data_IF_463640816198
#
_entry.id   IF_463640816198
#
_cell.length_a   1.000
_cell.length_b   1.000
_cell.length_c   1.000
_cell.angle_alpha   90.00
_cell.angle_beta   90.00
_cell.angle_gamma   90.00
#
_symmetry.space_group_name_H-M   'P 1'
#
loop_
_entity.id
_entity.type
_entity.pdbx_description
1 polymer ?
#
# COMPACT_ATOMS: atom_id res chain seq x y z
N UNK A 1 71.80 8.38 13.14
CA UNK A 1 71.01 7.13 12.37
C UNK A 1 69.57 7.45 12.66
N UNK A 2 68.33 8.23 11.53
CA UNK A 2 67.13 8.09 12.25
C UNK A 2 66.29 7.42 12.09
N UNK A 3 65.41 7.11 12.83
CA UNK A 3 64.41 5.80 12.85
C UNK A 3 63.06 6.72 12.18
N UNK A 4 62.66 6.32 11.08
CA UNK A 4 61.45 6.33 10.62
C UNK A 4 60.28 6.25 10.95
N UNK A 5 59.06 6.76 11.49
CA UNK A 5 57.69 6.42 12.44
C UNK A 5 57.02 6.59 10.74
N UNK A 6 56.75 5.41 10.09
CA UNK A 6 55.43 5.03 9.20
C UNK A 6 54.51 5.20 9.86
N UNK A 7 53.50 6.47 9.99
CA UNK A 7 52.28 6.92 10.54
C UNK A 7 51.42 6.31 9.66
N UNK A 8 50.13 5.14 9.77
CA UNK A 8 49.44 4.78 8.84
C UNK A 8 47.79 5.91 8.87
N UNK A 9 48.28 6.90 7.68
CA UNK A 9 46.76 7.12 7.52
C UNK A 9 45.90 6.41 6.61
N UNK A 10 45.63 6.65 7.65
CA UNK A 10 43.71 5.59 7.70
C UNK A 10 43.10 6.52 6.23
N UNK A 11 42.79 6.47 5.41
CA UNK A 11 42.31 7.20 4.40
C UNK A 11 40.47 6.37 4.51
N UNK A 12 39.77 7.72 5.00
CA UNK A 12 38.49 7.89 5.16
C UNK A 12 38.07 7.42 3.36
N UNK A 13 37.29 6.54 3.47
CA UNK A 13 36.62 6.67 2.36
C UNK A 13 35.83 7.78 2.46
N UNK A 14 35.43 7.99 1.04
CA UNK A 14 34.48 9.21 0.92
C UNK A 14 32.76 8.73 0.63
N UNK A 15 32.21 9.29 1.59
CA UNK A 15 30.68 8.72 1.68
C UNK A 15 30.43 8.60 0.23
N UNK A 16 29.51 7.73 -0.07
CA UNK A 16 28.98 8.15 -1.38
C UNK A 16 27.53 8.97 -1.24
N UNK A 17 27.93 9.98 -2.15
CA UNK A 17 26.25 10.46 -2.73
C UNK A 17 25.25 9.76 -3.76
N UNK A 18 24.53 10.53 -3.45
CA UNK A 18 23.41 10.32 -4.45
C UNK A 18 22.84 11.76 -4.89
N UNK A 19 21.65 11.80 -6.06
CA UNK A 19 21.01 13.22 -6.02
C UNK A 19 19.98 12.92 -4.76
N UNK A 20 19.44 14.24 -4.35
CA UNK A 20 18.39 14.42 -3.66
C UNK A 20 17.08 14.19 -4.51
N UNK A 21 17.20 14.01 -5.86
CA UNK A 21 16.04 13.90 -6.52
C UNK A 21 15.84 14.81 -7.83
N UNK A 22 15.49 13.75 -9.02
CA UNK A 22 15.13 14.68 -10.48
C UNK A 22 13.86 14.63 -10.71
N UNK A 23 13.55 16.15 -11.94
CA UNK A 23 12.16 16.45 -12.21
C UNK A 23 12.45 16.29 -13.81
N UNK A 24 11.54 15.48 -14.45
CA UNK A 24 11.80 14.96 -15.78
C UNK A 24 10.71 15.45 -16.42
N UNK A 25 10.52 16.24 -17.67
CA UNK A 25 9.50 16.76 -18.19
C UNK A 25 9.52 16.32 -19.58
N UNK A 26 8.16 16.34 -20.42
CA UNK A 26 7.71 15.99 -22.00
C UNK A 26 6.64 16.51 -22.50
N UNK A 27 7.28 16.01 -23.79
CA UNK A 27 5.46 16.08 -24.51
C UNK A 27 5.46 15.06 -25.59
N UNK A 28 4.16 14.41 -25.22
CA UNK A 28 4.46 13.13 -26.07
C UNK A 28 3.40 12.72 -26.77
N UNK A 29 3.31 12.64 -28.40
CA UNK A 29 2.39 12.43 -28.83
C UNK A 29 2.31 10.74 -29.33
N UNK A 30 0.49 9.93 -29.46
CA UNK A 30 0.88 8.64 -29.57
C UNK A 30 -0.68 8.91 -30.34
N UNK A 31 -0.13 7.98 -31.61
CA UNK A 31 -1.51 7.30 -32.47
C UNK A 31 -2.48 6.93 -31.95
N UNK A 32 -3.69 6.74 -32.43
CA UNK A 32 -4.59 5.91 -32.16
C UNK A 32 -4.32 4.14 -31.48
N UNK A 33 -3.70 3.59 -32.90
CA UNK A 33 -3.33 2.05 -32.53
C UNK A 33 -1.66 1.66 -32.11
N UNK A 34 -1.01 3.03 -30.92
CA UNK A 34 -0.25 2.59 -30.45
C UNK A 34 -0.72 1.91 -29.45
N UNK A 35 -0.28 1.05 -28.77
CA UNK A 35 0.24 0.37 -27.65
C UNK A 35 0.38 1.07 -26.52
N UNK A 36 1.61 2.14 -26.35
CA UNK A 36 2.33 2.99 -24.78
C UNK A 36 3.54 3.74 -25.37
N UNK A 37 4.64 4.37 -24.16
CA UNK A 37 5.57 3.73 -23.94
C UNK A 37 6.12 4.01 -22.83
N UNK A 38 7.24 3.93 -22.42
CA UNK A 38 8.03 3.81 -21.27
C UNK A 38 8.80 5.37 -21.12
N UNK A 39 9.22 5.06 -19.57
CA UNK A 39 10.36 5.93 -19.30
C UNK A 39 11.15 4.69 -18.22
N UNK A 40 12.61 4.77 -18.46
CA UNK A 40 13.52 3.91 -17.63
C UNK A 40 14.46 4.88 -17.05
N UNK A 41 14.77 4.79 -15.88
CA UNK A 41 15.91 5.67 -15.10
C UNK A 41 16.98 4.79 -14.92
N UNK A 42 17.98 4.51 -16.02
CA UNK A 42 19.02 3.65 -16.24
C UNK A 42 19.44 3.48 -17.66
N UNK A 43 20.53 2.64 -17.64
CA UNK A 43 20.99 1.86 -18.86
C UNK A 43 20.73 0.63 -19.87
N UNK A 44 19.62 -0.12 -18.80
CA UNK A 44 18.97 -1.48 -19.25
C UNK A 44 17.91 -1.00 -20.31
N UNK A 45 17.72 -2.01 -21.19
CA UNK A 45 16.36 -1.99 -21.83
C UNK A 45 15.38 -2.91 -21.62
N UNK A 46 14.36 -2.31 -21.08
CA UNK A 46 13.25 -3.48 -20.73
C UNK A 46 12.77 -4.35 -22.31
N UNK A 47 12.37 -5.34 -22.43
CA UNK A 47 11.75 -6.14 -23.49
C UNK A 47 10.71 -5.57 -23.80
N UNK A 48 9.62 -5.29 -22.56
CA UNK A 48 8.47 -4.57 -22.56
C UNK A 48 8.47 -2.90 -22.57
N UNK A 49 8.23 -2.25 -23.30
CA UNK A 49 8.37 -0.89 -23.08
C UNK A 49 6.73 -0.36 -22.63
N UNK A 50 6.02 -0.68 -22.66
CA UNK A 50 4.71 -0.83 -21.94
C UNK A 50 4.65 -1.12 -20.23
N UNK A 51 4.96 -2.28 -20.26
CA UNK A 51 5.52 -2.85 -18.96
C UNK A 51 6.95 -2.97 -18.40
N UNK A 52 7.76 -1.77 -18.34
CA UNK A 52 8.71 -1.50 -18.35
C UNK A 52 9.49 -2.27 -16.79
N UNK A 53 9.33 -3.38 -17.05
CA UNK A 53 10.12 -4.33 -15.65
C UNK A 53 11.42 -4.29 -15.54
N UNK A 54 12.03 -3.84 -15.20
CA UNK A 54 13.63 -3.55 -15.53
C UNK A 54 14.01 -4.46 -13.68
N UNK A 55 15.01 -4.93 -13.60
CA UNK A 55 16.04 -5.00 -12.44
C UNK A 55 16.96 -3.90 -11.75
N UNK A 56 17.13 -3.80 -10.67
CA UNK A 56 17.54 -2.64 -10.39
C UNK A 56 17.43 -1.20 -10.92
N UNK A 57 16.32 -1.03 -11.93
CA UNK A 57 15.86 0.23 -12.14
C UNK A 57 14.57 1.05 -12.16
N UNK A 58 14.54 1.99 -11.66
CA UNK A 58 12.69 2.70 -11.66
C UNK A 58 12.13 3.22 -13.16
N UNK A 59 10.96 2.74 -13.36
CA UNK A 59 10.32 2.55 -14.83
C UNK A 59 9.32 3.06 -14.53
N UNK A 60 8.87 3.40 -15.52
CA UNK A 60 7.44 4.05 -15.36
C UNK A 60 6.92 3.60 -17.13
N UNK A 61 5.39 3.00 -16.82
CA UNK A 61 4.96 2.62 -18.04
C UNK A 61 3.78 3.33 -18.67
N UNK A 62 3.42 3.79 -19.73
CA UNK A 62 2.43 4.54 -20.25
C UNK A 62 1.39 3.68 -21.29
N UNK A 63 0.83 2.73 -20.56
CA UNK A 63 -0.27 1.80 -21.79
C UNK A 63 -1.26 2.36 -22.06
N UNK A 64 -1.94 2.16 -22.89
CA UNK A 64 -2.96 2.41 -23.75
C UNK A 64 -4.00 1.50 -24.27
N UNK A 65 -3.30 -0.13 -24.10
CA UNK A 65 -4.04 -1.00 -24.70
C UNK A 65 -4.41 -1.98 -23.50
N UNK A 66 -5.50 -2.07 -22.81
CA UNK A 66 -6.24 -2.39 -21.98
C UNK A 66 -7.50 -3.17 -22.57
N UNK A 67 -7.83 -3.67 -23.72
CA UNK A 67 -9.12 -3.68 -24.27
C UNK A 67 -10.36 -4.82 -23.61
N UNK A 68 -11.22 -4.76 -23.26
CA UNK A 68 -12.30 -5.28 -22.38
C UNK A 68 -12.36 -6.36 -22.68
N UNK A 69 -12.07 -7.50 -21.88
CA UNK A 69 -12.37 -8.84 -21.51
C UNK A 69 -13.96 -9.22 -20.93
N UNK A 70 -14.87 -10.07 -21.36
CA UNK A 70 -15.73 -10.59 -20.48
C UNK A 70 -15.65 -11.98 -20.04
N UNK A 71 -14.36 -12.72 -20.00
CA UNK A 71 -14.10 -13.86 -19.77
C UNK A 71 -13.94 -13.50 -17.69
N UNK A 72 -14.04 -13.99 -16.75
CA UNK A 72 -13.77 -13.87 -15.38
C UNK A 72 -12.92 -14.42 -15.20
N UNK A 73 -11.86 -15.48 -16.04
CA UNK A 73 -10.44 -16.29 -15.62
C UNK A 73 -9.53 -15.92 -16.68
N UNK A 74 -9.71 -15.04 -17.55
CA UNK A 74 -8.28 -14.74 -18.29
C UNK A 74 -7.46 -13.47 -17.44
N UNK A 75 -6.13 -13.31 -18.41
CA UNK A 75 -5.30 -12.20 -18.01
C UNK A 75 -5.64 -10.58 -18.30
N UNK A 76 -6.78 -10.14 -18.61
CA UNK A 76 -7.19 -9.13 -19.46
C UNK A 76 -8.28 -8.40 -18.37
N UNK A 77 -7.64 -7.85 -17.89
CA UNK A 77 -8.36 -7.49 -16.42
C UNK A 77 -9.07 -6.55 -16.54
N UNK A 78 -9.52 -5.87 -18.11
CA UNK A 78 -10.41 -4.50 -17.71
C UNK A 78 -11.97 -4.89 -18.20
N UNK A 79 -12.65 -5.76 -17.27
CA UNK A 79 -13.68 -6.53 -16.97
C UNK A 79 -15.60 -5.80 -17.53
N UNK A 80 -14.58 -4.34 -16.83
CA UNK A 80 -16.04 -3.04 -17.10
C UNK A 80 -15.68 -2.28 -18.16
N UNK A 81 -15.08 -2.76 -19.59
CA UNK A 81 -14.61 -1.82 -20.55
C UNK A 81 -14.06 -0.31 -19.99
N UNK A 82 -13.63 0.02 -18.81
CA UNK A 82 -12.52 1.14 -18.33
C UNK A 82 -11.97 1.65 -19.45
N UNK A 83 -11.59 2.87 -19.58
CA UNK A 83 -10.85 3.63 -20.71
C UNK A 83 -9.25 3.16 -20.55
N UNK A 84 -9.01 2.87 -21.58
CA UNK A 84 -7.51 2.42 -21.93
C UNK A 84 -6.22 3.36 -21.76
N UNK A 85 -5.53 3.72 -20.55
CA UNK A 85 -5.06 5.00 -20.34
C UNK A 85 -4.12 4.81 -19.21
N UNK A 86 -3.82 3.44 -19.00
CA UNK A 86 -2.86 3.07 -17.73
C UNK A 86 -1.46 3.79 -17.28
N UNK A 87 -1.14 3.64 -16.22
CA UNK A 87 0.28 4.32 -15.99
C UNK A 87 0.75 3.51 -15.06
N UNK A 88 2.03 2.67 -14.71
CA UNK A 88 2.18 2.02 -14.42
C UNK A 88 3.85 2.50 -13.74
N UNK A 89 4.16 2.09 -11.95
CA UNK A 89 5.56 2.34 -11.61
C UNK A 89 5.79 0.78 -11.43
N UNK A 90 7.01 0.61 -11.90
CA UNK A 90 8.07 -0.85 -11.84
C UNK A 90 9.70 -0.54 -10.66
N UNK A 91 9.53 -1.10 -10.24
CA UNK A 91 10.82 -1.42 -9.14
C UNK A 91 11.79 -2.83 -9.41
N UNK A 92 12.54 -2.91 -8.98
CA UNK A 92 13.02 -4.11 -9.27
C UNK A 92 12.58 -5.38 -9.50
N UNK A 93 12.44 -5.09 -11.20
CA UNK A 93 11.78 -5.98 -11.75
C UNK A 93 10.20 -6.52 -11.92
N UNK A 94 9.67 -5.54 -11.16
CA UNK A 94 8.39 -6.09 -10.83
C UNK A 94 7.65 -4.54 -10.81
N UNK A 95 6.26 -4.97 -11.45
CA UNK A 95 5.47 -3.92 -10.86
C UNK A 95 4.69 -3.56 -9.85
N UNK A 96 4.70 -2.41 -9.03
CA UNK A 96 4.51 -2.22 -7.50
C UNK A 96 3.23 -1.42 -7.67
N UNK A 97 3.06 -0.78 -8.84
CA UNK A 97 1.68 0.05 -8.74
C UNK A 97 1.05 -0.05 -10.15
N UNK A 98 0.00 -0.13 -10.38
CA UNK A 98 -0.94 0.65 -11.77
C UNK A 98 -1.94 1.31 -11.44
N UNK A 99 -2.40 2.52 -12.22
CA UNK A 99 -3.54 3.62 -11.90
C UNK A 99 -4.04 3.67 -13.36
N UNK A 100 -5.36 4.03 -13.30
CA UNK A 100 -5.47 4.95 -14.81
C UNK A 100 -5.79 6.13 -14.18
N UNK A 101 -4.68 7.13 -15.68
CA UNK A 101 -4.85 8.20 -16.21
C UNK A 101 -5.94 8.81 -16.06
N UNK A 102 -6.07 10.33 -15.31
CA UNK A 102 -7.21 10.88 -15.08
C UNK A 102 -7.27 11.74 -16.83
N UNK A 103 -6.01 11.63 -17.38
CA UNK A 103 -6.14 12.37 -18.77
C UNK A 103 -6.09 11.27 -19.68
N UNK A 104 -6.13 11.65 -21.33
CA UNK A 104 -6.06 10.96 -22.31
C UNK A 104 -4.63 11.02 -22.66
N UNK A 105 -3.98 9.75 -23.45
CA UNK A 105 -3.09 9.81 -23.90
C UNK A 105 -2.51 9.41 -25.40
N UNK A 106 -3.74 9.39 -26.04
CA UNK A 106 -3.87 9.10 -27.11
C UNK A 106 -4.48 10.15 -27.69
N UNK A 107 -3.98 10.76 -29.43
CA UNK A 107 -4.48 11.92 -30.10
C UNK A 107 -3.11 12.53 -30.65
N UNK A 108 -3.88 13.60 -31.50
CA UNK A 108 -2.95 14.36 -32.22
C UNK A 108 -2.20 15.70 -31.36
N UNK A 109 -3.41 15.84 -30.38
CA UNK A 109 -3.14 16.91 -29.44
C UNK A 109 -1.37 16.40 -28.51
N UNK A 110 -1.55 15.07 -28.32
CA UNK A 110 -0.35 14.64 -27.40
C UNK A 110 -0.75 14.75 -25.77
N UNK A 111 -0.16 14.65 -25.12
CA UNK A 111 -0.16 14.83 -23.64
C UNK A 111 1.42 15.56 -22.90
N UNK A 112 1.17 16.58 -21.74
CA UNK A 112 2.52 16.71 -21.37
C UNK A 112 2.34 15.89 -20.29
N UNK A 113 3.87 15.51 -20.12
CA UNK A 113 4.27 14.33 -18.45
C UNK A 113 5.03 15.25 -18.12
N UNK A 114 5.45 14.68 -16.67
CA UNK A 114 6.16 15.13 -15.81
C UNK A 114 6.10 13.59 -14.98
N UNK A 115 7.66 12.92 -14.42
CA UNK A 115 8.10 12.70 -13.72
C UNK A 115 8.82 13.19 -12.91
N UNK A 116 8.95 13.10 -10.98
CA UNK A 116 9.55 13.92 -10.19
C UNK A 116 9.52 12.73 -9.32
N UNK A 117 10.99 12.50 -8.73
CA UNK A 117 11.83 11.72 -7.80
C UNK A 117 12.26 12.03 -6.85
N UNK A 118 11.58 12.24 -5.83
CA UNK A 118 12.29 13.08 -4.24
C UNK A 118 13.18 11.91 -3.65
N UNK A 119 14.27 12.06 -3.07
CA UNK A 119 14.90 10.95 -1.94
C UNK A 119 14.23 11.60 -0.41
N UNK A 120 13.59 10.48 0.59
CA UNK A 120 13.24 10.92 1.65
C UNK A 120 13.72 9.61 2.20
N UNK A 121 13.48 9.48 3.58
CA UNK A 121 13.67 8.71 4.51
C UNK A 121 13.77 7.13 4.12
N UNK A 122 14.66 6.33 3.96
CA UNK A 122 14.43 4.82 3.86
C UNK A 122 13.60 4.74 2.12
N UNK A 123 13.70 5.70 0.86
CA UNK A 123 13.38 5.53 -0.11
C UNK A 123 13.69 6.46 -1.02
N UNK A 124 12.51 6.75 -1.68
CA UNK A 124 12.23 8.10 -2.67
C UNK A 124 10.62 8.19 -2.82
N UNK A 125 9.67 9.28 -2.57
CA UNK A 125 8.44 9.63 -3.42
C UNK A 125 8.76 9.93 -5.03
N UNK A 126 7.42 9.34 -5.89
CA UNK A 126 7.49 9.03 -7.17
C UNK A 126 6.15 9.92 -7.02
N UNK A 127 6.13 11.22 -8.32
CA UNK A 127 4.91 11.73 -8.19
C UNK A 127 5.27 12.09 -9.96
N UNK A 128 3.71 11.26 -10.67
CA UNK A 128 3.82 10.95 -11.96
C UNK A 128 2.28 12.50 -12.28
N UNK A 129 2.41 13.43 -13.15
CA UNK A 129 1.54 13.86 -13.79
C UNK A 129 1.23 14.01 -15.46
N UNK A 130 0.39 13.80 -15.92
CA UNK A 130 -0.51 13.58 -16.88
C UNK A 130 -1.40 15.15 -17.29
N UNK A 131 -0.68 15.94 -18.12
CA UNK A 131 -2.28 17.13 -18.74
C UNK A 131 -2.07 17.86 -17.21
N UNK A 132 -0.72 18.19 -16.69
CA UNK A 132 -1.07 18.40 -14.89
C UNK A 132 -1.48 17.75 -13.77
N UNK A 133 -2.17 17.02 -14.17
CA UNK A 133 -3.41 16.37 -13.27
C UNK A 133 -2.14 15.47 -12.66
N UNK A 134 -2.11 14.99 -11.16
CA UNK A 134 -1.37 13.97 -10.79
C UNK A 134 -2.08 12.43 -11.01
N UNK A 135 -1.12 11.32 -11.57
CA UNK A 135 -1.60 10.14 -11.27
C UNK A 135 -1.00 9.80 -10.09
N UNK A 136 0.50 9.66 -10.05
CA UNK A 136 0.82 9.49 -8.76
C UNK A 136 0.99 10.97 -7.87
N UNK A 137 1.01 10.96 -6.36
CA UNK A 137 1.33 12.13 -6.02
C UNK A 137 2.10 11.22 -4.73
N UNK A 138 3.21 11.34 -4.74
CA UNK A 138 4.34 11.25 -3.66
C UNK A 138 3.96 9.81 -3.57
N UNK A 139 3.83 8.91 -4.12
CA UNK A 139 3.76 7.42 -4.19
C UNK A 139 5.69 6.91 -3.59
N UNK A 140 5.55 6.14 -2.43
CA UNK A 140 6.84 6.12 -1.43
C UNK A 140 7.18 4.73 -2.23
N UNK A 141 8.77 4.78 -2.49
CA UNK A 141 9.22 3.08 -3.42
C UNK A 141 9.99 2.90 -1.93
N UNK A 142 10.30 2.32 -1.28
CA UNK A 142 11.24 1.46 -0.34
C UNK A 142 12.45 1.28 -1.04
N UNK A 143 13.14 1.72 -0.56
CA UNK A 143 14.98 1.60 -0.94
C UNK A 143 15.50 2.48 -2.44
N UNK A 144 14.30 2.94 -2.76
CA UNK A 144 14.96 3.32 -4.39
C UNK A 144 15.42 5.22 -3.92
N UNK A 145 16.95 4.29 -4.36
CA UNK A 145 17.74 5.70 -4.68
C UNK A 145 18.36 5.30 -6.16
N UNK A 146 18.09 6.77 -6.65
CA UNK A 146 18.44 6.75 -8.01
C UNK A 146 20.01 7.23 -8.08
N UNK A 147 20.52 6.69 -8.94
CA UNK A 147 21.63 7.54 -8.91
C UNK A 147 21.67 8.17 -10.54
N UNK A 148 22.99 9.48 -10.70
CA UNK A 148 22.64 9.72 -12.30
C UNK A 148 23.11 8.91 -13.26
N UNK A 149 21.53 8.99 -14.07
CA UNK A 149 21.87 7.55 -15.52
C UNK A 149 21.08 8.30 -16.28
N UNK A 150 21.53 8.00 -17.54
CA UNK A 150 20.42 8.23 -18.89
C UNK A 150 18.87 8.02 -18.07
N UNK A 151 18.27 8.87 -18.75
CA UNK A 151 16.80 8.99 -18.84
C UNK A 151 16.19 8.21 -20.38
N UNK A 152 15.88 7.41 -20.21
CA UNK A 152 15.55 6.58 -21.63
C UNK A 152 14.30 6.59 -22.10
N UNK A 153 13.75 6.78 -22.97
CA UNK A 153 12.83 6.25 -23.68
C UNK A 153 12.94 5.63 -24.42
N UNK A 154 11.57 4.47 -24.54
CA UNK A 154 11.99 3.27 -25.68
C UNK A 154 10.16 3.49 -26.56
N UNK A 155 9.92 3.46 -27.44
CA UNK A 155 8.39 3.80 -27.96
C UNK A 155 8.42 2.15 -28.64
N UNK A 156 6.83 1.88 -28.71
CA UNK A 156 6.26 1.58 -30.05
C UNK A 156 7.01 2.22 -31.09
N UNK A 157 7.39 2.41 -32.02
CA UNK A 157 7.62 3.32 -33.08
C UNK A 157 6.98 4.29 -33.77
N UNK A 158 5.68 4.54 -33.31
CA UNK A 158 4.48 5.33 -33.28
C UNK A 158 4.83 6.82 -32.57
N UNK A 159 5.27 6.28 -31.37
CA UNK A 159 5.13 7.72 -30.29
C UNK A 159 6.24 8.58 -30.61
N UNK A 160 5.88 9.55 -30.52
CA UNK A 160 6.69 10.86 -30.45
C UNK A 160 7.12 11.45 -29.41
N UNK A 161 8.00 11.82 -29.10
CA UNK A 161 8.62 12.30 -27.74
C UNK A 161 9.35 13.50 -28.09
N UNK A 162 8.83 14.73 -27.55
CA UNK A 162 8.96 15.78 -27.75
C UNK A 162 9.68 17.05 -26.48
N UNK A 163 10.80 17.93 -26.70
CA UNK A 163 10.71 18.66 -25.16
C UNK A 163 11.44 18.20 -24.14
N UNK A 164 12.13 16.78 -24.23
CA UNK A 164 12.47 16.21 -22.83
C UNK A 164 13.49 17.13 -22.56
N UNK A 165 13.23 17.88 -20.94
CA UNK A 165 13.86 18.06 -20.17
C UNK A 165 14.33 17.45 -18.72
N UNK A 166 15.37 17.42 -18.49
CA UNK A 166 15.82 16.20 -17.06
C UNK A 166 16.21 17.15 -16.17
N UNK A 167 16.42 17.76 -15.19
CA UNK A 167 16.80 18.26 -14.37
C UNK A 167 17.32 17.22 -13.02
N UNK A 168 18.19 17.22 -12.83
CA UNK A 168 18.79 16.48 -11.21
C UNK A 168 19.05 17.38 -10.11
N UNK A 169 18.11 17.38 -8.80
CA UNK A 169 18.94 18.27 -7.83
C UNK A 169 20.31 17.92 -7.48
N UNK A 170 20.75 18.59 -6.52
CA UNK A 170 22.00 18.76 -5.69
C UNK A 170 22.21 17.07 -5.11
N UNK A 171 23.98 16.62 -4.82
CA UNK A 171 24.15 15.49 -4.34
C UNK A 171 23.76 15.64 -3.36
N UNK A 172 23.56 14.31 -2.51
CA UNK A 172 23.80 14.52 -0.61
C UNK A 172 23.78 13.42 -0.37
N UNK A 173 24.49 12.84 0.94
CA UNK A 173 24.96 11.64 0.98
C UNK A 173 23.96 10.40 1.14
N UNK A 174 24.73 9.23 0.59
CA UNK A 174 23.38 8.04 0.41
C UNK A 174 22.84 8.09 1.54
N UNK A 175 21.57 7.53 1.49
CA UNK A 175 20.92 6.83 3.10
C UNK A 175 21.80 5.57 3.34
N UNK A 176 21.04 5.45 5.10
CA UNK A 176 21.96 4.30 5.32
C UNK A 176 21.42 3.26 5.23
N UNK A 177 21.75 2.19 5.18
CA UNK A 177 21.13 1.04 5.48
C UNK A 177 19.95 0.42 6.53
N UNK A 178 18.68 0.10 6.13
CA UNK A 178 17.61 0.06 7.60
C UNK A 178 18.17 -0.73 9.00
N UNK A 179 17.86 -0.77 9.79
CA UNK A 179 17.94 -1.66 10.90
C UNK A 179 16.81 -2.90 10.59
N UNK A 180 16.80 -4.05 10.01
CA UNK A 180 15.70 -5.10 9.39
C UNK A 180 15.82 -6.03 10.86
N UNK A 181 14.09 -6.19 10.71
CA UNK A 181 13.80 -7.24 12.15
C UNK A 181 12.73 -8.52 11.20
N UNK A 182 13.17 -9.56 11.58
CA UNK A 182 12.54 -10.42 10.85
C UNK A 182 11.86 -10.95 11.78
N UNK A 183 10.25 -10.77 11.31
CA UNK A 183 9.17 -11.42 12.07
C UNK A 183 8.68 -12.64 11.96
N UNK A 184 8.47 -13.18 10.35
CA UNK A 184 8.21 -14.46 10.19
C UNK A 184 8.95 -14.64 9.32
N UNK A 185 9.30 -15.83 9.24
CA UNK A 185 9.90 -16.41 7.68
C UNK A 185 9.65 -17.68 7.36
N UNK A 186 8.89 -17.54 6.27
CA UNK A 186 8.39 -18.51 5.51
C UNK A 186 7.22 -19.56 6.46
N UNK A 187 6.93 -19.13 7.12
CA UNK A 187 5.71 -19.78 8.36
C UNK A 187 4.59 -20.20 7.63
N UNK A 188 4.50 -21.61 7.88
CA UNK A 188 3.59 -22.33 6.81
C UNK A 188 1.96 -22.07 7.62
N UNK A 189 0.89 -21.40 6.42
CA UNK A 189 -0.23 -21.07 6.85
C UNK A 189 -1.56 -22.07 5.81
N UNK A 190 -1.88 -23.22 6.45
CA UNK A 190 -2.33 -23.66 5.40
C UNK A 190 -4.35 -23.91 6.20
N UNK A 191 -4.50 -25.38 5.86
CA UNK A 191 -5.68 -25.61 6.56
C UNK A 191 -5.49 -26.24 8.36
N UNK A 192 -4.56 -26.34 8.37
CA UNK A 192 -4.53 -26.79 9.68
C UNK A 192 -3.56 -25.99 10.70
N UNK A 193 -3.25 -24.77 9.74
CA UNK A 193 -2.31 -23.83 10.37
C UNK A 193 -3.07 -22.14 10.02
N UNK A 194 -4.55 -22.05 10.45
CA UNK A 194 -5.11 -21.09 10.59
C UNK A 194 -4.57 -19.67 11.19
N UNK A 195 -3.33 -20.23 12.08
CA UNK A 195 -2.82 -19.06 13.22
C UNK A 195 -1.91 -19.07 13.13
N UNK A 196 -0.84 -18.53 13.05
CA UNK A 196 0.61 -18.21 13.57
C UNK A 196 0.79 -17.30 14.42
N UNK A 197 1.99 -17.65 15.72
CA UNK A 197 2.22 -16.63 16.71
C UNK A 197 3.62 -16.51 16.92
N UNK A 198 4.46 -15.50 17.20
CA UNK A 198 6.17 -15.51 17.69
C UNK A 198 6.03 -14.49 18.11
N UNK A 199 6.69 -13.93 18.87
CA UNK A 199 7.66 -13.43 19.83
C UNK A 199 8.96 -12.77 18.94
N UNK A 200 8.34 -11.12 18.66
CA UNK A 200 9.61 -10.60 17.91
C UNK A 200 10.53 -9.58 18.43
N UNK A 201 11.80 -9.06 18.81
CA UNK A 201 12.76 -8.36 19.10
C UNK A 201 12.66 -7.38 18.09
N UNK A 202 12.21 -6.17 19.07
CA UNK A 202 11.79 -4.87 17.94
C UNK A 202 13.33 -4.18 18.11
N UNK A 203 13.85 -3.02 18.05
CA UNK A 203 14.64 -1.53 18.45
C UNK A 203 14.37 -1.64 20.07
N UNK A 204 14.87 -1.44 20.96
CA UNK A 204 14.52 -0.75 22.23
C UNK A 204 14.01 0.63 22.77
N UNK A 205 14.09 1.01 21.34
CA UNK A 205 14.11 2.39 21.10
C UNK A 205 13.99 3.22 19.48
N UNK A 206 12.70 3.71 19.68
CA UNK A 206 11.87 4.45 17.66
C UNK A 206 12.41 5.67 17.91
N UNK A 207 13.42 6.14 18.54
CA UNK A 207 13.61 7.44 18.28
C UNK A 207 14.55 8.20 16.96
N UNK A 208 15.52 7.18 16.90
CA UNK A 208 16.21 7.19 15.74
C UNK A 208 15.33 7.42 14.69
N UNK A 209 14.74 6.49 14.27
CA UNK A 209 13.61 5.81 13.05
C UNK A 209 12.83 7.16 12.48
N UNK A 210 13.13 7.67 11.21
CA UNK A 210 12.21 7.97 10.66
C UNK A 210 10.89 7.14 9.75
N UNK A 211 11.56 6.59 9.28
CA UNK A 211 10.36 5.41 8.82
C UNK A 211 10.25 3.91 8.89
N UNK A 212 9.18 3.22 8.82
CA UNK A 212 9.21 1.73 8.87
C UNK A 212 8.64 1.15 7.84
N UNK A 213 9.11 0.29 7.09
CA UNK A 213 8.58 -0.56 6.36
C UNK A 213 8.63 -2.06 7.11
N UNK A 214 6.97 -2.25 6.30
CA UNK A 214 6.29 -3.61 6.42
C UNK A 214 6.47 -4.41 5.19
N UNK A 215 7.24 -5.41 5.10
CA UNK A 215 7.39 -6.40 3.89
C UNK A 215 6.80 -7.10 4.03
N UNK A 216 5.47 -8.10 3.33
CA UNK A 216 4.77 -9.28 3.42
C UNK A 216 5.43 -10.24 1.99
N UNK A 217 5.47 -11.14 2.00
CA UNK A 217 5.90 -12.04 1.15
C UNK A 217 4.88 -13.11 1.42
N UNK A 218 4.24 -13.84 0.18
CA UNK A 218 3.71 -15.20 0.13
C UNK A 218 4.07 -15.78 -0.85
N UNK A 219 4.48 -17.06 -0.43
CA UNK A 219 5.17 -17.81 -1.21
C UNK A 219 4.31 -19.23 -1.32
N UNK A 220 4.86 -20.04 -2.42
CA UNK A 220 3.84 -21.44 -2.65
C UNK A 220 4.52 -22.61 -1.63
N UNK A 221 3.21 -23.00 -0.76
CA UNK A 221 3.68 -24.26 0.53
C UNK A 221 3.93 -26.00 -0.76
N UNK A 222 4.98 -26.61 -0.24
CA UNK A 222 5.27 -27.90 -0.94
C UNK A 222 3.49 -28.91 -1.14
N UNK A 223 2.79 -28.28 -0.71
CA UNK A 223 1.28 -28.61 -1.33
C UNK A 223 0.79 -27.94 -1.92
N UNK A 224 1.26 -26.62 -2.74
CA UNK A 224 1.25 -25.60 -3.61
C UNK A 224 0.30 -24.53 -3.11
N UNK A 225 -0.69 -23.76 -3.96
CA UNK A 225 -1.35 -22.83 -3.38
C UNK A 225 -2.43 -22.92 -3.23
N UNK A 226 -3.13 -22.31 -1.99
CA UNK A 226 -4.92 -22.45 -2.38
C UNK A 226 -5.36 -21.53 -3.34
N UNK A 227 -6.43 -22.45 -3.99
CA UNK A 227 -6.89 -21.59 -4.79
C UNK A 227 -7.63 -20.30 -4.58
N UNK A 228 -8.46 -20.00 -3.56
CA UNK A 228 -9.07 -18.93 -3.42
C UNK A 228 -8.35 -17.69 -2.29
N UNK A 229 -9.43 -16.51 -2.52
CA UNK A 229 -8.87 -15.70 -1.85
C UNK A 229 -9.24 -15.38 -0.45
N UNK A 230 -8.00 -14.96 0.12
CA UNK A 230 -8.57 -15.41 1.77
C UNK A 230 -8.19 -14.11 2.36
N UNK A 231 -8.88 -14.06 3.63
CA UNK A 231 -8.73 -12.74 4.57
C UNK A 231 -7.93 -13.06 5.68
N UNK A 232 -6.82 -12.00 5.80
CA UNK A 232 -5.52 -12.43 6.10
C UNK A 232 -5.05 -11.50 7.36
N UNK A 233 -4.94 -11.37 8.40
CA UNK A 233 -4.36 -10.18 9.20
C UNK A 233 -3.26 -10.52 10.38
N UNK A 234 -2.71 -9.24 10.24
CA UNK A 234 -1.04 -9.13 11.19
C UNK A 234 -1.27 -8.12 12.47
N UNK A 235 -1.38 -8.79 13.92
CA UNK A 235 -1.52 -7.94 15.11
C UNK A 235 -0.22 -8.61 15.76
N UNK A 236 -0.22 -6.88 16.58
CA UNK A 236 0.85 -6.64 17.52
C UNK A 236 -0.09 -6.97 18.88
N UNK A 237 0.78 -7.78 20.19
CA UNK A 237 0.36 -7.23 20.92
C UNK A 237 1.04 -6.61 22.09
N UNK A 238 0.80 -5.40 22.92
CA UNK A 238 1.49 -4.92 23.76
C UNK A 238 1.45 -5.36 25.00
N UNK A 239 2.80 -5.04 25.64
CA UNK A 239 2.69 -5.64 27.44
C UNK A 239 1.71 -5.92 28.20
N UNK A 240 0.48 -5.37 27.51
CA UNK A 240 -0.94 -5.20 28.78
C UNK A 240 -1.60 -6.11 27.91
N UNK A 241 -1.60 -6.84 26.86
CA UNK A 241 -2.40 -7.66 26.03
C UNK A 241 -3.19 -7.05 24.98
N UNK A 242 -2.91 -5.61 25.16
CA UNK A 242 -3.78 -4.93 24.03
C UNK A 242 -3.39 -5.30 22.15
N UNK A 243 -4.55 -5.77 21.51
CA UNK A 243 -4.43 -5.77 19.94
C UNK A 243 -4.34 -4.77 19.36
N UNK A 244 -3.48 -4.59 18.12
CA UNK A 244 -3.21 -3.22 17.23
C UNK A 244 -3.04 -4.18 16.09
N UNK A 245 -4.07 -3.91 14.99
CA UNK A 245 -3.87 -4.17 13.29
C UNK A 245 -2.44 -3.64 13.35
N UNK A 246 -2.05 -4.43 12.50
CA UNK A 246 -0.21 -4.11 11.79
C UNK A 246 -0.63 -4.08 10.41
N UNK A 247 -1.24 -4.86 9.89
CA UNK A 247 -1.56 -5.66 8.34
C UNK A 247 -2.67 -6.02 8.27
N UNK A 248 -3.58 -5.70 6.75
CA UNK A 248 -4.09 -6.64 6.41
C UNK A 248 -4.13 -7.25 4.96
N UNK A 249 -4.49 -8.13 4.67
CA UNK A 249 -4.37 -8.73 3.10
C UNK A 249 -5.72 -9.97 2.64
N UNK A 250 -5.77 -9.80 1.59
CA UNK A 250 -6.62 -10.75 0.88
C UNK A 250 -5.34 -11.46 0.23
N UNK A 251 -5.59 -12.25 0.20
CA UNK A 251 -4.58 -13.78 -0.57
C UNK A 251 -4.89 -13.62 -1.87
N UNK A 252 -3.92 -14.21 -2.96
CA UNK A 252 -4.18 -13.90 -4.48
C UNK A 252 -4.59 -15.34 -4.35
N UNK A 253 -5.80 -15.27 -5.86
CA UNK A 253 -6.07 -16.29 -6.22
C UNK A 253 -4.90 -17.75 -6.91
N UNK A 254 -4.39 -18.67 -6.27
CA UNK A 254 -3.28 -19.31 -6.65
C UNK A 254 -1.91 -18.73 -7.06
N UNK A 255 -1.21 -17.58 -6.29
CA UNK A 255 -0.42 -16.97 -6.50
C UNK A 255 0.47 -16.41 -5.49
N UNK A 256 1.64 -16.67 -5.19
CA UNK A 256 2.25 -15.79 -4.72
C UNK A 256 3.04 -14.16 -5.07
N UNK A 257 3.16 -13.42 -4.18
CA UNK A 257 3.49 -12.26 -4.40
C UNK A 257 4.19 -11.68 -3.04
N UNK A 258 5.42 -10.30 -3.12
CA UNK A 258 5.67 -9.45 -2.25
C UNK A 258 4.78 -8.06 -2.47
N UNK A 259 4.54 -7.48 -1.09
CA UNK A 259 4.12 -6.29 -1.01
C UNK A 259 4.81 -6.06 0.29
N UNK A 260 5.53 -4.36 0.18
CA UNK A 260 5.86 -3.33 1.30
C UNK A 260 4.68 -2.41 1.38
N UNK A 261 4.66 -1.77 2.60
CA UNK A 261 4.03 -1.20 3.55
C UNK A 261 4.70 0.11 4.24
N UNK A 262 4.58 0.99 4.26
CA UNK A 262 4.90 2.32 4.98
C UNK A 262 3.96 1.96 6.35
N UNK A 263 4.28 1.62 7.25
CA UNK A 263 3.78 1.22 8.67
C UNK A 263 4.39 2.53 9.62
N UNK A 264 5.22 3.68 9.18
CA UNK A 264 5.57 4.44 10.37
C UNK A 264 4.41 5.07 10.87
N UNK A 265 3.17 5.08 10.83
CA UNK A 265 2.26 5.74 11.82
C UNK A 265 2.09 5.11 13.37
N UNK A 266 2.25 3.79 12.96
CA UNK A 266 2.34 2.49 14.27
C UNK A 266 3.68 2.43 14.98
N UNK A 267 4.68 3.51 14.29
CA UNK A 267 5.72 3.20 15.24
C UNK A 267 6.22 3.12 16.96
N UNK A 268 5.39 3.67 17.38
CA UNK A 268 5.59 3.80 19.14
C UNK A 268 5.07 1.99 19.82
N UNK A 269 4.22 1.23 18.74
CA UNK A 269 4.41 0.08 18.88
C UNK A 269 5.52 -0.98 18.72
N UNK A 270 6.61 -0.72 18.01
CA UNK A 270 7.40 -1.74 17.49
C UNK A 270 8.53 -1.50 18.43
N UNK A 271 8.25 -1.44 19.49
CA UNK A 271 9.72 -1.59 20.70
C UNK A 271 9.70 -2.44 21.73
N UNK A 272 11.25 -3.04 21.69
CA UNK A 272 11.57 -4.07 22.51
C UNK A 272 10.70 -5.61 22.38
N UNK A 273 10.48 -6.35 23.37
CA UNK A 273 9.65 -7.52 22.63
C UNK A 273 8.43 -7.39 22.88
N UNK A 274 7.87 -8.32 21.37
CA UNK A 274 6.44 -7.54 21.28
C UNK A 274 5.79 -8.99 20.73
N UNK A 275 4.76 -9.68 20.96
CA UNK A 275 3.61 -11.08 20.40
C UNK A 275 3.07 -10.34 19.20
N UNK A 276 3.57 -11.11 17.84
CA UNK A 276 2.82 -10.96 17.34
C UNK A 276 2.23 -12.21 16.46
N UNK A 277 1.04 -11.73 15.84
CA UNK A 277 0.11 -12.79 16.13
C UNK A 277 -0.80 -13.04 14.38
N UNK A 278 -0.61 -14.07 13.63
CA UNK A 278 -1.40 -13.75 12.09
C UNK A 278 -2.04 -14.97 11.92
N UNK A 279 -3.32 -14.52 11.28
CA UNK A 279 -4.38 -14.85 11.14
C UNK A 279 -4.80 -15.36 9.55
N UNK A 280 -4.91 -16.20 9.19
CA UNK A 280 -5.87 -16.54 7.46
C UNK A 280 -6.90 -17.59 7.42
N UNK A 281 -8.07 -16.77 6.82
CA UNK A 281 -9.03 -18.04 6.65
C UNK A 281 -8.95 -19.03 5.68
N UNK A 282 -7.68 -19.68 5.58
CA UNK A 282 -7.76 -20.18 4.45
C UNK A 282 -8.08 -22.02 5.01
N UNK A 283 -8.46 -22.87 4.09
CA UNK A 283 -8.79 -24.15 4.05
C UNK A 283 -8.43 -25.38 3.29
N UNK A 284 -7.65 -24.76 2.41
CA UNK A 284 -6.23 -25.49 1.70
C UNK A 284 -4.95 -25.17 1.69
N UNK A 285 -4.24 -25.38 0.43
CA UNK A 285 -3.10 -25.80 0.37
C UNK A 285 -2.07 -24.40 0.98
N UNK A 286 -2.78 -23.12 1.40
CA UNK A 286 -2.21 -22.02 1.51
C UNK A 286 -0.89 -21.12 0.91
N UNK A 287 -0.62 -20.48 2.41
CA UNK A 287 1.02 -20.13 1.50
C UNK A 287 2.18 -20.32 2.71
N UNK A 288 3.38 -20.05 1.80
CA UNK A 288 4.50 -19.74 3.11
C UNK A 288 4.77 -18.33 3.63
N UNK A 289 4.31 -17.89 4.31
CA UNK A 289 4.08 -16.40 4.87
C UNK A 289 5.30 -15.69 5.67
N UNK A 290 5.69 -14.86 5.09
CA UNK A 290 7.29 -14.16 5.48
C UNK A 290 7.00 -12.27 5.98
N UNK A 291 7.16 -12.00 7.02
CA UNK A 291 7.25 -10.57 7.56
C UNK A 291 8.52 -10.18 7.85
N UNK A 292 8.83 -8.61 7.17
CA UNK A 292 9.83 -8.17 7.86
C UNK A 292 9.59 -6.70 8.01
N UNK A 293 9.98 -6.33 8.61
CA UNK A 293 10.32 -4.70 9.29
C UNK A 293 11.63 -4.21 9.11
N UNK A 294 11.60 -2.86 8.41
CA UNK A 294 12.59 -2.15 7.98
C UNK A 294 12.66 -1.16 8.43
N UNK A 295 13.76 -0.68 9.47
CA UNK A 295 13.61 0.47 10.28
C UNK A 295 14.92 2.00 10.04
N UNK A 296 14.50 2.31 9.34
CA UNK A 296 15.39 3.76 8.65
C UNK A 296 15.14 4.69 9.28
N UNK A 297 16.59 5.01 9.56
CA UNK A 297 17.12 6.06 10.86
C UNK A 297 16.50 7.47 10.18
N UNK A 298 16.22 8.60 10.55
CA UNK A 298 15.92 9.87 9.79
C UNK A 298 15.26 10.70 10.76
N UNK A 299 15.17 12.34 10.36
CA UNK A 299 14.07 13.11 10.93
C UNK A 299 12.85 12.45 10.71
N UNK A 300 11.86 12.44 11.93
CA UNK A 300 9.99 12.65 11.78
C UNK A 300 9.68 13.38 12.28
N UNK A 301 9.05 14.33 11.75
CA UNK A 301 7.94 15.34 11.81
C UNK A 301 6.47 15.64 11.10
N UNK A 302 5.63 15.59 11.90
CA UNK A 302 4.88 14.97 13.13
C UNK A 302 5.51 13.73 13.13
N UNK A 303 5.81 13.33 14.57
CA UNK A 303 6.42 12.18 15.75
C UNK A 303 4.92 11.08 16.08
N UNK A 304 4.55 10.15 15.55
CA UNK A 304 3.50 9.37 16.56
C UNK A 304 4.18 8.83 17.56
N UNK A 305 3.44 9.34 18.66
CA UNK A 305 3.85 8.62 20.19
C UNK A 305 3.05 8.03 20.51
N UNK A 306 1.90 7.50 20.04
CA UNK A 306 0.80 7.08 20.72
C UNK A 306 -0.23 6.14 19.98
N UNK A 307 -0.67 5.02 19.97
CA UNK A 307 -1.74 4.90 18.99
C UNK A 307 -2.76 3.59 20.32
N UNK A 308 -4.04 4.31 19.74
CA UNK A 308 -5.67 3.76 20.67
C UNK A 308 -6.20 3.20 19.92
N UNK A 309 -6.47 1.64 19.89
CA UNK A 309 -7.50 1.49 19.43
C UNK A 309 -8.63 1.91 19.70
N UNK A 310 -9.90 2.13 18.48
CA UNK A 310 -10.89 2.60 18.84
C UNK A 310 -12.06 1.30 19.01
N UNK A 311 -12.36 0.74 17.78
CA UNK A 311 -12.69 -0.45 17.38
C UNK A 311 -12.63 -1.96 16.57
N UNK A 312 -12.89 -3.10 17.26
CA UNK A 312 -12.13 -3.64 16.44
C UNK A 312 -12.99 -5.36 16.67
N UNK A 313 -14.11 -5.19 15.20
CA UNK A 313 -15.20 -5.66 15.30
C UNK A 313 -15.49 -6.69 13.83
N UNK A 314 -16.10 -7.38 13.44
CA UNK A 314 -16.91 -8.00 12.54
C UNK A 314 -18.26 -7.25 12.72
N UNK A 315 -18.93 -6.48 12.21
CA UNK A 315 -19.98 -6.16 11.89
C UNK A 315 -21.17 -6.71 11.01
N UNK A 316 -22.34 -7.43 11.50
CA UNK A 316 -22.97 -8.34 10.40
C UNK A 316 -24.20 -6.73 10.06
N UNK A 317 -24.72 -6.48 8.53
CA UNK A 317 -25.01 -5.35 7.97
C UNK A 317 -26.72 -5.93 7.42
N UNK A 318 -27.03 -5.29 7.63
CA UNK A 318 -28.87 -4.75 6.85
C UNK A 318 -29.56 -5.77 8.08
N UNK A 319 -29.50 -6.37 9.05
CA UNK A 319 -30.18 -6.76 9.90
C UNK A 319 -30.59 -6.48 10.97
N UNK A 320 -32.25 -5.86 11.30
CA UNK A 320 -32.51 -5.07 12.55
C UNK A 320 -31.56 -5.40 13.88
N UNK A 321 -31.63 -7.15 14.06
CA UNK A 321 -31.22 -7.24 15.60
C UNK A 321 -29.22 -7.43 15.68
N UNK A 322 -28.68 -7.19 14.63
CA UNK A 322 -27.28 -6.24 14.14
C UNK A 322 -27.15 -4.54 13.94
N UNK A 323 -27.71 -4.28 14.84
CA UNK A 323 -27.06 -2.29 14.47
C UNK A 323 -25.82 -2.46 14.28
N UNK A 324 -25.70 -1.61 13.87
CA UNK A 324 -23.76 -1.78 13.07
C UNK A 324 -23.29 -1.30 14.55
N UNK A 325 -23.64 0.38 15.65
CA UNK A 325 -23.68 0.61 16.73
C UNK A 325 -23.39 -0.64 17.74
N UNK A 326 -24.07 -1.36 17.68
CA UNK A 326 -24.08 -2.56 18.65
C UNK A 326 -22.26 -3.24 18.52
N UNK A 327 -21.81 -3.35 17.00
CA UNK A 327 -20.70 -3.52 17.07
C UNK A 327 -19.50 -2.45 16.65
N UNK A 328 -19.97 -1.64 16.58
CA UNK A 328 -18.58 -0.04 17.08
C UNK A 328 -19.63 0.91 17.55
N UNK A 329 -19.88 0.67 18.91
CA UNK A 329 -20.32 1.49 19.85
C UNK A 329 -19.68 2.51 19.57
N UNK A 330 -20.29 4.19 20.04
CA UNK A 330 -19.76 5.55 20.15
C UNK A 330 -18.75 5.17 21.28
N UNK A 331 -17.40 5.56 21.06
CA UNK A 331 -16.36 5.44 21.77
C UNK A 331 -15.71 6.23 22.38
N UNK A 332 -15.66 6.94 23.66
CA UNK A 332 -15.03 8.03 24.10
C UNK A 332 -13.47 7.97 24.64
N UNK A 333 -12.42 8.68 23.64
CA UNK A 333 -11.32 9.00 24.10
C UNK A 333 -10.55 10.14 24.78
N UNK A 334 -9.45 9.28 25.65
CA UNK A 334 -9.33 11.23 25.98
C UNK A 334 -7.81 11.12 25.26
N UNK A 335 -7.93 12.56 24.85
CA UNK A 335 -6.62 13.20 24.12
C UNK A 335 -5.54 13.52 24.90
N UNK A 336 -4.14 12.88 24.43
CA UNK A 336 -3.06 13.04 25.36
C UNK A 336 -2.44 14.76 25.36
N UNK A 337 -2.25 14.96 26.58
CA UNK A 337 -2.05 17.17 26.31
C UNK A 337 -1.10 17.05 25.83
N UNK A 338 0.06 16.25 25.33
CA UNK A 338 1.23 16.46 24.19
C UNK A 338 0.40 16.04 22.62
N UNK A 339 -0.51 15.96 22.48
CA UNK A 339 -0.91 16.02 21.13
C UNK A 339 -0.83 17.02 20.13
N UNK A 340 -0.20 16.99 19.17
CA UNK A 340 -0.04 18.45 17.78
C UNK A 340 -0.94 18.00 17.35
N UNK A 341 -1.23 16.74 16.14
CA UNK A 341 -1.87 16.60 15.45
C UNK A 341 -2.56 15.03 15.83
N UNK A 342 -3.40 14.66 15.22
CA UNK A 342 -4.24 13.61 15.47
C UNK A 342 -4.73 12.62 14.17
N UNK A 343 -4.52 11.37 13.83
CA UNK A 343 -5.20 10.65 12.73
C UNK A 343 -6.17 9.56 13.05
N UNK A 344 -7.29 9.55 12.52
CA UNK A 344 -7.75 8.01 12.57
C UNK A 344 -7.71 6.68 11.61
N UNK A 345 -7.11 6.13 12.00
CA UNK A 345 -6.86 4.95 10.75
C UNK A 345 -8.03 4.16 11.08
N UNK A 346 -8.86 4.02 9.80
CA UNK A 346 -9.39 2.18 9.82
C UNK A 346 -9.85 1.33 8.82
N UNK A 347 -9.52 0.54 8.82
CA UNK A 347 -9.09 -0.50 7.95
C UNK A 347 -10.65 -1.26 8.16
N UNK A 348 -11.48 -1.52 6.93
CA UNK A 348 -13.08 -2.06 6.70
C UNK A 348 -12.73 -2.82 5.46
N UNK A 349 -12.88 -3.79 5.72
CA UNK A 349 -13.11 -4.94 3.85
C UNK A 349 -14.90 -5.76 4.72
N UNK A 350 -15.63 -5.32 3.15
CA UNK A 350 -16.86 -5.70 2.86
C UNK A 350 -17.08 -7.44 2.69
N UNK A 351 -17.86 -8.70 3.18
CA UNK A 351 -17.62 -10.21 3.29
C UNK A 351 -19.25 -9.89 2.98
N UNK A 352 -19.26 -11.53 2.34
CA UNK A 352 -20.62 -12.28 1.85
C UNK A 352 -21.04 -11.80 0.15
N UNK A 353 -21.85 -12.30 0.06
CA UNK A 353 -22.35 -12.32 -1.36
C UNK A 353 -23.59 -12.73 -1.39
N UNK A 354 -24.10 -13.35 -2.53
CA UNK A 354 -25.37 -13.75 -3.06
C UNK A 354 -25.64 -15.04 -2.22
N UNK A 355 -26.95 -15.44 -1.54
CA UNK A 355 -28.16 -14.74 -1.46
C UNK A 355 -28.58 -13.78 -1.00
N UNK A 356 -27.49 -12.82 0.06
CA UNK A 356 -27.57 -11.21 0.52
C UNK A 356 -27.96 -10.23 -0.38
N UNK A 357 -28.75 -9.52 0.04
CA UNK A 357 -29.32 -8.53 -0.92
C UNK A 357 -28.12 -7.76 -1.44
N UNK A 358 -27.97 -7.46 -2.84
CA UNK A 358 -27.46 -6.33 -4.02
C UNK A 358 -26.18 -7.01 -3.14
N UNK A 359 -25.78 -8.57 -3.39
CA UNK A 359 -24.64 -9.14 -3.10
C UNK A 359 -23.88 -8.61 -2.13
N UNK A 360 -24.67 -8.06 -0.78
CA UNK A 360 -23.75 -7.26 0.28
C UNK A 360 -22.94 -8.88 0.72
N UNK A 361 -21.87 -8.43 1.75
CA UNK A 361 -20.91 -7.26 1.34
C UNK A 361 -19.87 -7.08 0.45
N UNK A 362 -19.45 -8.09 -0.28
CA UNK A 362 -18.44 -8.08 -1.02
C UNK A 362 -18.42 -7.17 -2.04
N UNK A 363 -19.37 -7.39 -2.84
CA UNK A 363 -19.96 -6.65 -4.17
C UNK A 363 -21.10 -5.35 -3.83
N UNK A 364 -21.14 -5.14 -2.70
CA UNK A 364 -22.09 -3.78 -2.59
C UNK A 364 -21.31 -2.69 -1.91
N UNK A 365 -21.15 -1.81 -2.41
CA UNK A 365 -20.31 0.05 -2.33
C UNK A 365 -21.40 0.72 -1.22
N UNK A 366 -21.16 0.73 0.11
CA UNK A 366 -21.46 1.93 0.59
C UNK A 366 -21.02 3.11 1.37
N UNK A 367 -21.63 4.04 1.18
CA UNK A 367 -20.54 5.10 1.96
C UNK A 367 -20.60 4.72 3.20
N UNK A 368 -19.33 5.33 3.81
CA UNK A 368 -19.35 5.23 5.64
C UNK A 368 -18.90 6.58 6.09
N UNK A 369 -19.29 6.61 7.33
CA UNK A 369 -18.83 8.32 7.57
C UNK A 369 -18.16 8.01 8.96
N UNK A 370 -17.02 8.54 9.48
CA UNK A 370 -16.64 8.90 10.36
C UNK A 370 -16.78 10.05 11.63
N UNK A 371 -17.56 10.46 12.68
CA UNK A 371 -17.90 11.19 13.50
C UNK A 371 -16.90 11.63 14.29
N UNK A 372 -15.98 12.55 14.70
CA UNK A 372 -15.07 12.85 15.96
C UNK A 372 -15.60 14.42 16.55
N UNK A 373 -16.55 13.96 17.79
CA UNK A 373 -17.14 15.58 18.48
C UNK A 373 -17.63 15.98 17.11
N UNK A 374 -18.12 17.57 16.44
CA UNK A 374 -18.73 17.90 15.74
C UNK A 374 -18.48 18.00 14.33
N UNK A 375 -16.91 17.15 14.12
CA UNK A 375 -16.30 16.84 12.36
C UNK A 375 -16.99 15.44 11.64
N UNK A 376 -17.61 15.62 10.80
CA UNK A 376 -18.31 14.62 10.01
C UNK A 376 -17.16 14.29 8.69
N UNK A 377 -16.29 13.22 8.30
CA UNK A 377 -15.74 12.68 7.26
C UNK A 377 -16.62 11.44 6.88
N UNK A 378 -16.77 11.52 5.43
CA UNK A 378 -17.16 10.57 4.61
C UNK A 378 -16.28 10.19 3.88
N UNK A 379 -16.51 8.93 3.02
CA UNK A 379 -16.07 8.32 1.63
C UNK A 379 -17.20 7.32 1.36
N UNK A 380 -16.93 6.93 0.19
CA UNK A 380 -17.18 5.01 -0.35
C UNK A 380 -16.05 4.10 0.53
N UNK A 381 -16.90 3.38 0.54
CA UNK A 381 -16.74 1.82 0.90
C UNK A 381 -16.19 0.90 -0.65
N UNK A 382 -15.10 1.41 -1.76
CA UNK A 382 -15.23 0.66 -2.69
C UNK A 382 -13.99 0.71 -3.44
N UNK A 383 -13.40 -0.64 -3.79
CA UNK A 383 -12.10 -0.81 -4.77
C UNK A 383 -12.38 -0.88 -6.25
N UNK A 384 -11.97 0.33 -6.99
CA UNK A 384 -12.53 0.04 -8.47
C UNK A 384 -11.16 -0.69 -8.97
N UNK A 385 -10.15 -0.27 -9.16
CA UNK A 385 -9.15 -0.28 -9.49
C UNK A 385 -8.31 -1.77 -9.43
N UNK A 386 -9.52 -3.33 -9.04
CA UNK A 386 -9.01 -4.38 -8.44
C UNK A 386 -8.09 -5.24 -10.35
N UNK A 387 -8.66 -4.51 -11.12
CA UNK A 387 -7.99 -5.05 -11.93
C UNK A 387 -6.88 -4.59 -12.73
N UNK A 388 -6.33 -3.39 -12.18
CA UNK A 388 -5.02 -2.78 -11.84
C UNK A 388 -4.14 -3.65 -10.45
N UNK A 389 -4.52 -4.33 -10.15
CA UNK A 389 -3.45 -4.72 -9.22
C UNK A 389 -1.97 -5.57 -10.09
N UNK A 390 -1.08 -5.06 -9.57
CA UNK A 390 -0.04 -5.77 -9.60
C UNK A 390 0.15 -7.13 -9.80
N UNK A 391 -0.47 -7.44 -8.50
CA UNK A 391 -0.39 -9.03 -8.44
C UNK A 391 -1.32 -9.52 -9.81
N UNK A 392 -1.46 -9.34 -11.03
CA UNK A 392 -1.88 -10.07 -11.98
C UNK A 392 -1.17 -10.66 -12.82
N UNK A 393 -1.67 -11.81 -13.56
CA UNK A 393 -3.21 -12.06 -13.16
C UNK A 393 -3.26 -12.68 -12.33
N UNK A 394 -4.21 -13.33 -12.22
CA UNK A 394 -4.70 -14.51 -11.17
C UNK A 394 -5.24 -15.61 -11.37
N UNK A 395 -5.62 -16.69 -10.52
CA UNK A 395 -6.37 -17.89 -10.82
C UNK A 395 -7.72 -17.95 -10.74
N UNK A 396 -8.25 -16.33 -10.61
CA UNK A 396 -9.81 -16.36 -9.95
C UNK A 396 -10.79 -15.21 -10.33
N UNK A 397 -11.42 -14.48 -9.83
CA UNK A 397 -12.24 -13.85 -10.32
C UNK A 397 -11.72 -12.05 -9.77
N UNK A 398 -10.44 -11.87 -9.61
CA UNK A 398 -9.64 -10.96 -9.29
C UNK A 398 -9.78 -9.64 -9.84
N UNK A 399 -10.26 -9.24 -10.68
CA UNK A 399 -10.88 -8.51 -11.74
C UNK A 399 -11.97 -7.52 -11.03
N UNK A 400 -13.09 -8.54 -10.26
CA UNK A 400 -14.41 -7.33 -9.72
C UNK A 400 -14.00 -6.20 -8.85
N UNK A 401 -14.56 -5.44 -8.91
CA UNK A 401 -14.53 -4.04 -7.70
C UNK A 401 -15.21 -5.29 -6.65
N UNK A 402 -14.69 -4.67 -5.02
CA UNK A 402 -15.24 -4.79 -4.22
C UNK A 402 -15.17 -3.78 -3.00
N UNK A 403 -16.11 -4.14 -1.74
CA UNK A 403 -16.17 -3.01 -0.67
C UNK A 403 -14.96 -3.28 0.10
N UNK A 404 -14.17 -2.33 -0.51
CA UNK A 404 -12.31 -1.42 0.59
C UNK A 404 -11.20 -2.65 -0.52
N UNK A 405 -11.19 -3.54 -0.77
CA UNK A 405 -10.25 -4.51 -0.72
C UNK A 405 -9.92 -5.37 -2.19
N UNK A 406 -9.42 -5.63 -2.46
CA UNK A 406 -8.81 -6.61 -3.76
C UNK A 406 -8.33 -7.81 -3.88
N UNK A 407 -8.34 -8.97 -4.04
CA UNK A 407 -8.03 -10.14 -4.15
C UNK A 407 -6.02 -10.24 -4.50
N UNK A 408 -5.24 -10.85 -3.74
CA UNK A 408 -3.69 -10.09 -3.56
C UNK A 408 -3.43 -8.83 -3.22
N UNK A 409 -4.20 -7.96 -2.75
CA UNK A 409 -3.82 -6.53 -2.25
C UNK A 409 -3.69 -6.81 -0.59
N UNK A 410 -3.04 -5.69 -0.18
CA UNK A 410 -2.87 -5.17 1.08
C UNK A 410 -3.83 -4.25 1.47
N UNK A 411 -5.03 -4.20 2.52
CA UNK A 411 -5.75 -3.58 2.49
C UNK A 411 -5.23 -1.92 3.15
N UNK A 412 -5.16 -0.77 1.95
CA UNK A 412 -5.06 0.10 2.69
C UNK A 412 -6.25 1.22 3.35
N UNK A 413 -5.96 1.56 4.81
CA UNK A 413 -6.54 1.92 5.64
C UNK A 413 -7.35 3.56 4.84
N UNK A 414 -8.53 3.61 5.38
CA UNK A 414 -8.75 5.20 5.38
C UNK A 414 -8.02 5.75 6.19
N UNK A 415 -7.25 7.22 6.08
CA UNK A 415 -6.21 7.44 7.29
C UNK A 415 -7.29 9.22 7.39
N UNK A 416 -7.94 9.56 8.47
CA UNK A 416 -8.30 10.85 8.41
C UNK A 416 -7.67 11.87 9.27
N UNK A 417 -7.20 12.65 9.21
CA UNK A 417 -6.69 14.13 10.06
C UNK A 417 -7.84 14.64 11.01
N UNK A 418 -7.91 14.44 12.07
CA UNK A 418 -8.74 14.85 12.71
C UNK A 418 -8.19 15.42 13.75
N UNK A 419 -6.89 16.29 13.76
CA UNK A 419 -6.32 17.42 14.74
C UNK A 419 -7.28 18.44 14.98
N UNK A 420 -8.13 18.91 14.26
CA UNK A 420 -9.14 20.29 14.54
C UNK A 420 -10.63 19.82 15.37
N UNK A 421 -10.62 18.44 15.52
CA UNK A 421 -11.85 17.32 15.73
C UNK A 421 -11.41 17.34 17.35
N UNK A 422 -10.07 17.47 17.71
CA UNK A 422 -9.89 16.82 19.10
C UNK A 422 -9.49 17.79 19.82
N UNK A 423 -9.30 17.92 21.16
CA UNK A 423 -8.42 18.90 21.96
C UNK A 423 -7.90 18.48 22.96
N UNK A 424 -6.41 18.28 22.62
CA UNK A 424 -5.36 18.08 24.07
C UNK A 424 -5.96 18.16 25.43
N UNK A 425 -5.74 17.06 25.96
CA UNK A 425 -6.20 17.15 27.39
C UNK A 425 -8.28 17.01 27.89
N UNK A 426 -8.67 16.56 26.44
CA UNK A 426 -9.94 16.51 27.18
C UNK A 426 -10.05 15.09 26.33
N UNK A 427 -12.02 14.83 26.70
CA UNK A 427 -12.47 13.43 25.65
C UNK A 427 -13.37 13.83 24.45
N UNK A 428 -12.51 12.89 23.38
CA UNK A 428 -13.26 12.75 22.16
C UNK A 428 -14.23 11.99 21.88
N UNK A 429 -15.37 11.89 21.26
CA UNK A 429 -16.10 10.88 21.16
C UNK A 429 -16.21 10.51 19.55
N UNK A 430 -15.85 9.24 19.17
CA UNK A 430 -15.44 8.57 17.73
C UNK A 430 -16.92 7.88 17.55
N UNK A 431 -17.54 7.94 16.37
CA UNK A 431 -18.81 6.98 16.02
C UNK A 431 -18.19 6.83 14.32
N UNK A 432 -19.07 5.94 14.65
CA UNK A 432 -18.44 5.16 12.50
C UNK A 432 -20.08 4.67 12.05
N UNK A 433 -20.41 5.05 11.41
CA UNK A 433 -21.76 5.00 10.34
C UNK A 433 -21.52 4.31 8.98
N UNK A 434 -22.77 3.83 8.82
CA UNK A 434 -22.72 3.50 7.22
C UNK A 434 -23.97 3.63 7.02
N UNK A 435 -24.10 3.62 5.36
CA UNK A 435 -25.43 3.88 4.07
C UNK A 435 -26.22 2.60 5.06
N UNK A 436 -27.67 3.71 5.24
CA UNK A 436 -28.73 2.63 5.94
C UNK A 436 -28.38 1.40 4.72
N UNK A 437 -29.05 0.69 4.93
CA UNK A 437 -29.12 -1.15 4.33
C UNK A 437 -30.00 -1.80 5.05
N UNK A 438 -30.75 -2.81 4.44
CA UNK A 438 -31.44 -3.45 4.77
C UNK A 438 -31.06 -4.87 3.92
N UNK A 439 -30.63 -6.11 4.40
CA UNK A 439 -30.49 -6.76 3.53
C UNK A 439 -32.08 -8.36 3.97
N UNK A 440 -33.14 -8.08 2.30
CA UNK A 440 -33.65 -9.28 2.84
C UNK A 440 -33.72 -10.50 2.57
N UNK A 441 -32.70 -11.11 2.51
CA UNK A 441 -32.08 -12.58 1.53
C UNK A 441 -31.20 -12.68 2.73
N UNK A 442 -30.92 -12.24 4.11
CA UNK A 442 -29.51 -12.92 4.63
C UNK A 442 -29.18 -14.28 4.31
N UNK A 443 -28.14 -14.76 4.80
CA UNK A 443 -27.66 -16.39 4.53
C UNK A 443 -26.61 -16.64 5.87
N UNK A 444 -27.22 -17.38 6.80
CA UNK A 444 -26.21 -17.32 8.01
C UNK A 444 -25.13 -18.24 7.78
N UNK A 445 -24.48 -18.92 6.48
CA UNK A 445 -23.30 -19.40 6.75
C UNK A 445 -22.53 -18.74 5.64
N UNK A 446 -23.25 -17.38 5.01
CA UNK A 446 -21.93 -16.51 4.64
C UNK A 446 -22.92 -14.87 4.84
N UNK A 447 -22.69 -14.64 5.96
CA UNK A 447 -23.25 -13.43 6.53
C UNK A 447 -22.47 -12.26 5.88
N UNK A 448 -23.49 -11.02 5.12
CA UNK A 448 -23.20 -10.00 4.89
C UNK A 448 -22.39 -8.99 6.10
N UNK A 449 -20.97 -9.01 5.73
CA UNK A 449 -20.22 -8.87 7.21
C UNK A 449 -19.33 -7.20 6.78
N UNK A 450 -18.54 -6.41 7.66
CA UNK A 450 -17.77 -5.82 7.46
C UNK A 450 -16.78 -6.16 8.66
N UNK A 451 -15.52 -6.55 8.26
CA UNK A 451 -14.53 -6.58 9.44
C UNK A 451 -13.97 -4.86 9.77
N UNK A 452 -13.71 -4.80 10.48
CA UNK A 452 -13.52 -3.28 11.08
C UNK A 452 -11.96 -3.61 12.06
N UNK A 453 -11.31 -2.26 11.33
CA UNK A 453 -10.09 -2.54 12.75
C UNK A 453 -9.90 -0.37 12.89
N UNK A 454 -9.76 -0.08 13.62
CA UNK A 454 -9.71 1.14 13.60
C UNK A 454 -8.90 1.39 15.01
N UNK A 455 -7.78 2.89 14.55
CA UNK A 455 -7.01 3.14 15.86
C UNK A 455 -7.25 4.55 16.07
N UNK A 456 -7.22 5.55 17.16
CA UNK A 456 -6.43 6.65 16.98
C UNK A 456 -4.73 6.92 16.90
N UNK A 457 -4.38 7.97 16.09
CA UNK A 457 -2.91 8.02 16.14
C UNK A 457 -2.63 9.55 16.93
N UNK A 458 -2.03 9.62 17.58
CA UNK A 458 -1.79 10.61 18.64
C UNK A 458 -0.08 11.04 18.03
N UNK A 459 0.30 12.27 17.53
CA UNK A 459 1.51 12.92 17.31
C UNK A 459 2.05 14.23 18.01
N UNK A 460 3.44 14.55 17.95
CA UNK A 460 3.80 15.36 19.41
C UNK A 460 5.06 15.98 17.98
#
# INVERSE_FOLDING_TARGET
MHAFLIGALAWAAQAATVPAGVDVRWHATLPQDSKGYGLVFGSGTPTDWVEPNLEGSLSIGFDTHNPRSTNWFDADGNIYGRPEREVSLHWRGMEIANRLCPSELKGPAGHDAQVQVRLVVGGSEVTVRVGGKPVYDRFFVPDLTLHRSDVRFGPDSSVRVEGLRVRWDREVRAPEPPVRVVAFDRVLNDAQHHRWEGEVGFPESTEPFGRVVCTLKLEATPNGLDPWDRLAQLFLYDDKGRRFEVLRWITPYRKGWTWTLDVTDLLPLFRGKRRLEGLCETWGAGWLVSVTFDFYKGRLSPRPFKVTPIWSATAILGQKEHPIAAALPPTGIRIDGRTKAAKVRTVVTGHGMSPNTGNAAEFLALWRRLRVGECDFENQLWKDDNYLNPCRPQGGTWKFDRAGWAPGDVVRPWVVDVTRCVKPGQNAVFRYEIQPYENLTPEPGNPARHVVEAALIEYR
#
